data_IF_776417046356
#
_entry.id   IF_776417046356
#
_cell.length_a   1.000
_cell.length_b   1.000
_cell.length_c   1.000
_cell.angle_alpha   90.00
_cell.angle_beta   90.00
_cell.angle_gamma   90.00
#
_symmetry.space_group_name_H-M   'P 1'
#
loop_
_entity.id
_entity.type
_entity.pdbx_description
1 polymer ?
#
# COMPACT_ATOMS: atom_id res chain seq x y z
N UNK A 1 3.20 16.86 19.99
CA UNK A 1 2.85 16.26 20.97
C UNK A 1 2.75 14.61 20.59
N UNK A 2 2.12 14.77 19.13
CA UNK A 2 2.84 13.00 18.67
C UNK A 2 4.09 12.73 18.33
N UNK A 3 5.03 13.43 18.54
CA UNK A 3 6.38 12.92 18.30
C UNK A 3 6.81 13.81 19.94
N UNK A 4 6.41 13.85 20.72
CA UNK A 4 6.98 14.22 22.07
C UNK A 4 6.99 12.98 23.06
N UNK A 5 6.13 12.49 22.94
CA UNK A 5 6.69 11.08 24.26
C UNK A 5 6.51 9.85 23.81
N UNK A 6 7.75 10.01 22.34
CA UNK A 6 8.53 8.48 21.80
C UNK A 6 9.91 8.05 23.20
N UNK A 7 9.71 7.69 23.33
CA UNK A 7 11.33 7.00 24.09
C UNK A 7 12.56 7.68 23.23
N UNK A 8 13.34 7.75 23.55
CA UNK A 8 15.03 8.64 22.72
C UNK A 8 15.12 7.40 21.50
N UNK A 9 14.68 6.67 21.55
CA UNK A 9 15.36 5.12 20.53
C UNK A 9 13.97 4.82 19.42
N UNK A 10 12.82 5.31 19.86
CA UNK A 10 11.71 5.50 18.76
C UNK A 10 11.64 7.01 18.12
N UNK A 11 12.17 7.77 18.86
CA UNK A 11 12.20 9.36 18.06
C UNK A 11 12.93 9.72 16.91
N UNK A 12 14.39 8.59 16.68
CA UNK A 12 15.27 8.19 15.87
C UNK A 12 14.20 7.42 14.16
N UNK A 13 13.10 6.89 14.82
CA UNK A 13 12.39 5.99 13.83
C UNK A 13 10.93 6.89 13.49
N UNK A 14 10.61 8.04 14.16
CA UNK A 14 9.71 8.97 13.78
C UNK A 14 9.88 10.00 12.90
N UNK A 15 11.51 10.28 12.63
CA UNK A 15 12.16 11.11 11.83
C UNK A 15 11.80 10.91 10.34
N UNK A 16 11.22 9.92 9.57
CA UNK A 16 12.05 9.65 8.59
C UNK A 16 10.52 9.50 7.79
N UNK A 17 9.28 10.62 7.94
CA UNK A 17 8.57 10.33 6.73
C UNK A 17 9.13 11.34 5.77
N UNK A 18 9.65 10.51 4.20
CA UNK A 18 10.01 11.26 3.11
C UNK A 18 9.59 12.54 2.68
N UNK A 19 9.78 13.68 3.08
CA UNK A 19 9.30 14.86 2.80
C UNK A 19 10.49 15.34 1.01
N UNK A 20 9.33 15.35 -0.08
CA UNK A 20 9.58 14.67 -1.15
C UNK A 20 9.74 15.22 -2.35
N UNK A 21 9.72 16.62 -2.67
CA UNK A 21 9.66 17.56 -4.36
C UNK A 21 10.87 18.14 -4.32
N UNK A 22 10.75 17.55 -5.95
CA UNK A 22 11.60 18.20 -7.00
C UNK A 22 13.30 18.77 -6.34
N UNK A 23 14.28 17.85 -5.89
CA UNK A 23 15.67 17.64 -5.60
C UNK A 23 15.96 17.91 -4.38
N UNK A 24 14.93 18.15 -3.01
CA UNK A 24 15.87 18.60 -2.07
C UNK A 24 15.20 17.36 -0.98
N UNK A 25 15.76 16.60 -0.26
CA UNK A 25 15.32 15.64 0.94
C UNK A 25 15.60 16.68 1.91
N UNK A 26 14.43 16.72 3.06
CA UNK A 26 14.33 17.17 4.37
C UNK A 26 14.90 16.15 5.60
N UNK A 27 15.44 16.96 6.27
CA UNK A 27 15.75 16.33 7.65
C UNK A 27 15.64 16.85 8.73
N UNK A 28 14.83 16.02 9.41
CA UNK A 28 14.76 16.58 10.91
C UNK A 28 15.99 17.23 11.85
N UNK A 29 15.55 18.27 12.64
CA UNK A 29 16.46 18.81 13.33
C UNK A 29 15.87 19.48 14.73
N UNK A 30 16.22 20.00 15.30
CA UNK A 30 16.11 20.19 16.70
C UNK A 30 16.82 21.11 17.37
N UNK A 31 16.56 22.62 18.18
CA UNK A 31 16.67 23.46 18.81
C UNK A 31 16.42 23.36 20.04
N UNK A 32 17.63 23.58 21.30
CA UNK A 32 16.83 23.82 22.55
C UNK A 32 17.19 25.62 23.12
N UNK A 33 16.67 26.14 23.90
CA UNK A 33 16.35 27.21 24.10
C UNK A 33 16.12 27.29 25.39
N UNK A 34 16.93 28.09 26.33
CA UNK A 34 16.68 28.14 27.94
C UNK A 34 16.72 26.78 28.03
N UNK A 35 17.16 25.84 27.81
CA UNK A 35 17.38 24.17 28.24
C UNK A 35 16.09 23.61 28.51
N UNK A 36 14.94 23.93 28.59
CA UNK A 36 13.90 23.15 28.61
C UNK A 36 12.97 23.23 27.73
N UNK A 37 13.22 24.52 26.77
CA UNK A 37 12.23 24.47 25.25
C UNK A 37 12.53 23.97 24.03
N UNK A 38 12.53 22.44 23.49
CA UNK A 38 13.04 22.21 22.41
C UNK A 38 12.05 22.92 21.30
N UNK A 39 12.47 23.47 20.35
CA UNK A 39 11.92 23.36 19.18
C UNK A 39 12.56 22.46 17.97
N UNK A 40 11.64 22.15 16.84
CA UNK A 40 11.65 20.95 15.56
C UNK A 40 11.27 21.92 14.77
N UNK A 41 12.54 21.45 13.47
CA UNK A 41 12.54 21.72 12.17
C UNK A 41 12.64 20.84 11.32
N UNK A 42 12.33 20.84 9.80
CA UNK A 42 12.43 20.15 8.82
C UNK A 42 13.72 20.63 8.01
N UNK A 43 14.63 20.35 7.77
CA UNK A 43 15.65 21.33 7.41
C UNK A 43 16.02 20.47 5.96
N UNK A 44 16.14 21.46 5.20
CA UNK A 44 16.64 20.69 3.62
C UNK A 44 18.24 20.32 3.61
N UNK A 45 18.42 18.76 3.25
CA UNK A 45 19.86 18.74 2.86
C UNK A 45 20.52 19.42 2.14
N UNK A 46 19.92 19.73 0.84
CA UNK A 46 20.39 20.33 -0.18
C UNK A 46 21.17 21.80 0.30
N UNK A 47 20.49 22.47 1.23
CA UNK A 47 20.32 23.72 1.75
C UNK A 47 20.99 23.56 2.72
N UNK A 48 21.57 23.05 3.56
CA UNK A 48 22.50 22.62 4.55
C UNK A 48 23.82 22.48 4.20
N UNK A 49 24.18 21.48 3.08
CA UNK A 49 25.43 20.95 2.22
C UNK A 49 25.81 22.23 1.54
N UNK A 50 24.66 22.91 0.42
CA UNK A 50 25.53 24.17 -0.47
C UNK A 50 24.80 25.81 -0.22
N UNK A 51 24.38 25.63 1.32
CA UNK A 51 23.76 26.86 1.38
C UNK A 51 22.76 27.59 0.91
N UNK A 52 22.39 28.02 1.91
CA UNK A 52 20.55 28.56 2.61
C UNK A 52 20.26 29.61 0.97
N UNK A 53 21.23 30.14 0.19
CA UNK A 53 21.11 30.35 -1.00
C UNK A 53 20.27 29.36 -2.44
N UNK A 54 20.59 28.42 -2.09
CA UNK A 54 20.10 27.65 -3.28
C UNK A 54 18.81 26.93 -2.86
N UNK A 55 18.22 27.04 -1.90
CA UNK A 55 16.57 26.31 -1.59
C UNK A 55 16.50 27.46 -1.04
N UNK A 56 14.94 27.22 -1.88
CA UNK A 56 13.73 28.90 -0.83
C UNK A 56 13.45 28.25 0.11
N UNK A 57 12.98 26.84 0.02
CA UNK A 57 12.37 26.29 1.45
C UNK A 57 12.92 26.37 2.83
N UNK A 58 14.26 26.21 3.08
CA UNK A 58 15.25 26.32 4.10
C UNK A 58 14.71 25.78 5.36
N UNK A 59 14.20 25.78 6.10
CA UNK A 59 13.87 25.68 7.43
C UNK A 59 11.89 25.00 7.35
N UNK A 60 11.36 24.25 7.61
CA UNK A 60 9.74 24.10 7.50
C UNK A 60 9.31 23.74 9.75
N UNK A 61 9.14 24.94 10.06
CA UNK A 61 8.86 24.14 11.25
C UNK A 61 7.84 22.60 11.56
N UNK A 62 8.59 22.18 12.40
CA UNK A 62 7.90 20.70 12.30
C UNK A 62 6.79 20.52 12.69
N UNK A 63 6.06 21.34 13.62
CA UNK A 63 4.80 20.85 14.36
C UNK A 63 3.55 21.60 13.43
N UNK A 64 3.96 22.64 12.25
CA UNK A 64 2.84 23.21 11.55
C UNK A 64 2.76 21.65 10.70
N UNK A 65 3.74 21.66 10.29
CA UNK A 65 3.66 20.41 8.49
C UNK A 65 3.22 18.79 9.58
N UNK A 66 3.66 19.01 10.48
CA UNK A 66 2.50 17.15 11.54
C UNK A 66 1.37 17.68 11.54
N UNK A 67 0.95 18.56 12.48
CA UNK A 67 -0.15 19.13 12.47
C UNK A 67 -1.00 18.93 11.26
N UNK A 68 -0.60 19.79 10.24
CA UNK A 68 -1.26 19.69 8.44
C UNK A 68 -1.56 18.77 7.95
N UNK A 69 -0.44 17.61 8.22
CA UNK A 69 -0.99 15.96 7.34
C UNK A 69 -1.67 15.82 8.29
N UNK A 70 -1.53 15.42 9.71
CA UNK A 70 -2.76 14.56 10.84
C UNK A 70 -4.06 15.17 10.61
N UNK A 71 -4.23 16.71 10.67
CA UNK A 71 -5.44 16.90 10.19
C UNK A 71 -5.82 17.03 8.76
N UNK A 72 -4.95 16.76 7.56
CA UNK A 72 -5.45 16.28 6.30
C UNK A 72 -6.07 14.44 6.94
N UNK A 73 -5.00 13.77 7.27
CA UNK A 73 -5.63 12.44 7.37
C UNK A 73 -6.55 11.94 8.27
N UNK A 74 -7.03 12.98 9.46
CA UNK A 74 -8.41 12.99 9.98
C UNK A 74 -9.53 13.80 9.26
N UNK A 75 -9.36 14.71 8.35
CA UNK A 75 -10.48 14.92 7.68
C UNK A 75 -10.31 14.61 6.10
N UNK A 76 -9.81 13.06 5.82
CA UNK A 76 -10.09 12.40 4.60
C UNK A 76 -11.55 11.94 4.39
N UNK A 77 -11.67 11.18 5.78
CA UNK A 77 -13.34 10.86 6.01
C UNK A 77 -14.36 12.21 5.73
N UNK A 78 -14.42 13.37 6.33
CA UNK A 78 -14.81 14.50 5.96
C UNK A 78 -15.21 15.43 4.66
N UNK A 79 -13.96 15.27 3.73
CA UNK A 79 -13.77 15.55 2.14
C UNK A 79 -14.54 15.32 1.16
N UNK A 80 -15.57 14.83 1.40
CA UNK A 80 -16.44 14.53 0.03
C UNK A 80 -15.62 13.99 -1.91
N UNK A 81 -14.94 15.36 -1.92
CA UNK A 81 -13.77 15.41 -3.32
C UNK A 81 -13.07 14.06 -3.09
N UNK A 82 -12.60 14.00 -1.48
CA UNK A 82 -11.22 13.27 -1.80
C UNK A 82 -11.81 11.37 -1.44
N UNK A 83 -12.83 12.07 -0.54
CA UNK A 83 -13.59 10.47 -0.95
C UNK A 83 -13.75 9.76 -2.24
N UNK A 84 -14.22 11.00 -2.79
CA UNK A 84 -14.85 10.28 -4.17
C UNK A 84 -13.14 10.15 -5.09
N UNK A 85 -12.29 10.76 -5.41
CA UNK A 85 -11.24 10.98 -5.78
C UNK A 85 -10.22 9.16 -5.27
N UNK A 86 -10.48 9.54 -3.65
CA UNK A 86 -10.23 7.98 -3.08
C UNK A 86 -10.93 6.67 -3.97
N UNK A 87 -12.08 6.60 -3.76
CA UNK A 87 -12.73 5.60 -4.26
C UNK A 87 -12.73 5.27 -5.39
N UNK A 88 -12.60 6.57 -6.74
CA UNK A 88 -12.18 6.17 -8.27
C UNK A 88 -10.63 5.37 -7.91
N UNK A 89 -10.13 6.23 -7.37
CA UNK A 89 -8.30 5.48 -7.38
C UNK A 89 -8.72 4.14 -6.86
N UNK A 90 -8.90 3.73 -5.81
CA UNK A 90 -9.15 2.27 -5.28
C UNK A 90 -10.28 1.87 -6.63
N UNK A 91 -11.17 1.69 -6.93
CA UNK A 91 -11.81 1.29 -8.12
C UNK A 91 -10.93 0.99 -9.53
N UNK A 92 -10.04 1.85 -9.86
CA UNK A 92 -9.25 2.05 -11.32
C UNK A 92 -8.34 0.61 -10.50
N UNK A 93 -7.46 0.78 -9.36
CA UNK A 93 -6.74 -0.39 -8.97
C UNK A 93 -7.14 -1.93 -8.57
N UNK A 94 -8.06 -1.58 -8.57
CA UNK A 94 -9.05 -3.02 -8.29
C UNK A 94 -9.54 -3.61 -9.91
N UNK A 95 -9.68 -2.79 -10.66
CA UNK A 95 -9.80 -3.31 -11.88
C UNK A 95 -8.85 -3.43 -12.72
N UNK A 96 -7.79 -2.56 -12.44
CA UNK A 96 -6.26 -3.37 -13.00
C UNK A 96 -5.74 -4.68 -12.28
N UNK A 97 -5.77 -4.72 -10.93
CA UNK A 97 -5.72 -6.20 -10.65
C UNK A 97 -6.38 -7.18 -11.06
N UNK A 98 -7.81 -7.04 -10.97
CA UNK A 98 -8.98 -7.47 -11.55
C UNK A 98 -8.71 -8.70 -13.29
N UNK A 99 -7.78 -7.13 -13.97
CA UNK A 99 -7.74 -7.52 -15.41
C UNK A 99 -6.97 -8.51 -15.69
N UNK A 100 -5.56 -8.07 -14.73
CA UNK A 100 -4.44 -8.57 -14.60
C UNK A 100 -4.31 -10.74 -14.44
N UNK A 101 -5.77 -10.56 -13.28
CA UNK A 101 -5.84 -11.98 -12.83
C UNK A 101 -6.56 -12.91 -13.56
N UNK A 102 -7.61 -11.90 -14.44
CA UNK A 102 -8.24 -13.02 -15.70
C UNK A 102 -7.58 -12.92 -16.45
N UNK A 103 -6.61 -12.35 -17.14
CA UNK A 103 -5.98 -12.31 -18.49
C UNK A 103 -4.81 -13.89 -17.98
N UNK A 104 -4.37 -13.41 -16.75
CA UNK A 104 -3.53 -14.87 -16.41
C UNK A 104 -4.45 -16.42 -16.33
N UNK A 105 -5.28 -15.85 -15.94
CA UNK A 105 -6.35 -17.10 -15.63
C UNK A 105 -6.66 -17.98 -17.07
N UNK A 106 -6.96 -17.05 -18.03
CA UNK A 106 -7.37 -17.28 -19.43
C UNK A 106 -5.75 -17.88 -20.44
N UNK A 107 -4.69 -17.63 -20.09
CA UNK A 107 -3.65 -18.44 -20.21
C UNK A 107 -3.43 -19.83 -19.76
N UNK A 108 -3.62 -19.26 -18.57
CA UNK A 108 -3.84 -21.02 -17.64
C UNK A 108 -4.42 -21.74 -18.17
N UNK A 109 -5.77 -21.59 -18.44
CA UNK A 109 -6.84 -22.35 -19.19
C UNK A 109 -6.38 -22.89 -21.06
N UNK A 110 -5.70 -21.32 -21.23
CA UNK A 110 -5.34 -21.99 -22.75
C UNK A 110 -4.41 -23.09 -22.57
N UNK A 111 -3.49 -22.77 -21.34
CA UNK A 111 -2.37 -24.11 -21.23
C UNK A 111 -2.81 -25.16 -20.66
N UNK A 112 -3.68 -25.24 -19.97
CA UNK A 112 -4.76 -27.02 -19.08
C UNK A 112 -5.03 -27.17 -20.64
N UNK A 113 -5.75 -27.13 -21.71
CA UNK A 113 -6.40 -27.50 -23.15
C UNK A 113 -5.52 -27.84 -23.74
N UNK A 114 -4.30 -27.01 -23.62
CA UNK A 114 -3.33 -27.35 -24.62
C UNK A 114 -2.45 -28.76 -24.16
N UNK A 115 -2.06 -29.33 -23.01
CA UNK A 115 -1.48 -30.27 -22.05
C UNK A 115 -2.63 -31.38 -22.13
N UNK A 116 -3.84 -30.91 -21.89
CA UNK A 116 -4.92 -32.24 -21.90
C UNK A 116 -5.16 -32.71 -23.12
N UNK A 117 -5.05 -31.83 -24.31
CA UNK A 117 -4.85 -32.36 -25.86
C UNK A 117 -3.57 -33.46 -25.77
N UNK A 118 -2.76 -32.57 -25.88
CA UNK A 118 -1.51 -33.23 -25.85
C UNK A 118 -1.26 -35.08 -25.18
N UNK A 119 -1.46 -34.86 -24.16
CA UNK A 119 -1.90 -36.41 -23.09
C UNK A 119 -2.78 -37.10 -23.87
N UNK A 120 -4.20 -36.39 -23.92
CA UNK A 120 -5.43 -37.35 -25.14
C UNK A 120 -4.64 -38.32 -26.52
N UNK A 121 -4.17 -37.20 -27.06
CA UNK A 121 -3.41 -37.91 -28.59
C UNK A 121 -2.43 -38.85 -28.16
N UNK A 122 -1.38 -38.70 -27.16
CA UNK A 122 -0.34 -39.17 -27.12
C UNK A 122 -0.54 -40.66 -26.52
N UNK A 123 -1.19 -40.45 -25.07
CA UNK A 123 -1.18 -41.86 -24.25
C UNK A 123 -1.67 -42.81 -25.03
N UNK A 124 -2.71 -42.95 -25.71
CA UNK A 124 -2.78 -43.95 -26.36
C UNK A 124 -2.11 -44.70 -27.63
N UNK A 125 -0.73 -44.32 -28.04
CA UNK A 125 0.19 -44.56 -28.25
C UNK A 125 1.02 -45.22 -27.66
N UNK A 126 0.97 -45.59 -26.12
CA UNK A 126 2.12 -45.70 -25.41
C UNK A 126 1.58 -47.22 -24.80
N UNK A 127 1.92 -48.54 -25.64
CA UNK A 127 1.52 -49.96 -25.01
C UNK A 127 2.19 -49.81 -23.74
N UNK A 128 1.55 -50.68 -23.06
CA UNK A 128 1.82 -51.04 -21.44
C UNK A 128 2.82 -52.47 -21.88
N UNK A 129 3.78 -51.95 -20.90
CA UNK A 129 5.22 -52.80 -20.96
C UNK A 129 5.70 -52.35 -22.48
N UNK A 130 5.76 -51.44 -23.30
CA UNK A 130 6.81 -50.86 -24.13
C UNK A 130 8.18 -50.56 -23.38
N UNK A 131 9.38 -51.08 -24.32
CA UNK A 131 10.39 -50.27 -23.80
C UNK A 131 10.98 -49.20 -24.12
N UNK A 132 9.64 -48.63 -24.50
CA UNK A 132 10.40 -46.28 -25.18
C UNK A 132 10.58 -45.67 -23.60
N UNK A 133 11.05 -45.87 -22.62
CA UNK A 133 11.85 -45.01 -21.98
C UNK A 133 11.36 -43.32 -22.57
N UNK A 134 11.73 -43.27 -23.27
CA UNK A 134 11.61 -41.75 -23.86
C UNK A 134 10.02 -41.11 -23.93
N UNK A 135 9.14 -42.09 -24.48
CA UNK A 135 7.54 -41.36 -25.00
C UNK A 135 7.06 -41.66 -23.04
N UNK A 136 7.64 -42.61 -21.53
CA UNK A 136 6.93 -42.51 -20.64
C UNK A 136 7.57 -41.18 -19.87
N UNK A 137 9.51 -40.77 -20.38
CA UNK A 137 9.47 -39.58 -19.49
C UNK A 137 8.42 -38.30 -20.33
N UNK A 138 8.76 -38.12 -21.32
CA UNK A 138 8.07 -37.15 -22.33
C UNK A 138 5.86 -36.96 -21.19
N UNK A 139 5.71 -38.14 -21.04
CA UNK A 139 4.27 -38.41 -20.64
C UNK A 139 4.46 -37.52 -19.06
N UNK A 140 5.72 -38.33 -18.27
CA UNK A 140 5.74 -37.57 -16.69
C UNK A 140 5.92 -36.22 -17.27
N UNK A 141 6.84 -35.68 -17.91
CA UNK A 141 7.11 -34.06 -18.11
C UNK A 141 5.45 -33.28 -18.30
N UNK A 142 4.65 -33.78 -19.06
CA UNK A 142 3.29 -33.71 -19.63
C UNK A 142 2.38 -32.99 -18.26
N UNK A 143 2.19 -34.54 -17.46
CA UNK A 143 1.66 -34.38 -16.81
C UNK A 143 2.32 -33.62 -15.44
N UNK A 144 3.43 -33.63 -15.33
CA UNK A 144 3.94 -32.33 -14.43
C UNK A 144 3.90 -30.83 -14.69
N UNK A 145 3.58 -31.02 -15.89
CA UNK A 145 3.60 -29.66 -16.66
C UNK A 145 1.89 -28.97 -16.44
N UNK A 146 0.83 -29.81 -16.66
CA UNK A 146 -0.60 -29.84 -16.05
C UNK A 146 -0.66 -29.76 -15.05
N UNK A 147 -0.09 -30.68 -13.97
CA UNK A 147 -0.22 -30.39 -12.68
C UNK A 147 0.04 -28.84 -12.13
N UNK A 148 1.29 -28.33 -12.28
CA UNK A 148 1.87 -26.92 -12.16
C UNK A 148 0.58 -26.09 -12.78
N UNK A 149 -0.19 -26.14 -14.03
CA UNK A 149 -0.57 -25.01 -14.62
C UNK A 149 -2.48 -25.31 -13.68
N UNK A 150 -2.68 -26.44 -13.34
CA UNK A 150 -3.43 -26.54 -12.64
C UNK A 150 -3.71 -25.80 -11.21
N UNK A 151 -2.70 -26.38 -10.32
CA UNK A 151 -2.32 -25.46 -8.97
C UNK A 151 -2.36 -24.27 -9.16
N UNK A 152 -1.82 -23.78 -10.32
CA UNK A 152 -1.43 -22.16 -10.46
C UNK A 152 -3.20 -21.33 -10.52
N UNK A 153 -3.97 -21.93 -11.45
CA UNK A 153 -5.46 -21.75 -12.63
C UNK A 153 -5.98 -21.68 -10.58
N UNK A 154 -5.78 -22.91 -9.67
CA UNK A 154 -6.87 -22.91 -8.90
C UNK A 154 -6.16 -21.89 -7.84
N UNK A 155 -5.28 -21.22 -7.68
CA UNK A 155 -4.71 -19.97 -6.69
C UNK A 155 -5.59 -18.90 -7.43
N UNK A 156 -5.05 -18.37 -8.66
CA UNK A 156 -5.65 -17.39 -9.20
C UNK A 156 -7.08 -17.49 -9.18
N UNK A 157 -8.02 -18.47 -9.53
CA UNK A 157 -9.18 -18.32 -9.55
C UNK A 157 -9.72 -18.10 -8.04
N UNK A 158 -9.17 -18.52 -6.92
CA UNK A 158 -9.65 -18.37 -5.37
C UNK A 158 -8.96 -16.62 -5.14
N UNK A 159 -8.04 -16.28 -5.72
CA UNK A 159 -7.98 -14.78 -5.60
C UNK A 159 -9.03 -13.91 -6.45
N UNK A 160 -9.41 -14.47 -7.87
CA UNK A 160 -10.37 -13.69 -8.24
C UNK A 160 -12.00 -13.03 -7.72
N UNK A 161 -12.33 -14.68 -6.92
CA UNK A 161 -12.94 -14.90 -6.03
C UNK A 161 -13.25 -13.96 -4.73
N UNK A 162 -12.23 -13.50 -4.18
CA UNK A 162 -12.07 -12.87 -3.13
C UNK A 162 -11.98 -11.55 -3.46
N UNK A 163 -11.16 -10.65 -4.39
CA UNK A 163 -11.40 -9.78 -5.22
C UNK A 163 -12.51 -9.71 -5.41
N UNK A 164 -13.25 -10.27 -6.34
CA UNK A 164 -14.73 -9.94 -6.54
C UNK A 164 -15.74 -9.49 -5.69
N UNK A 165 -15.63 -10.52 -4.23
CA UNK A 165 -15.84 -10.29 -3.15
C UNK A 165 -16.05 -8.94 -2.46
N UNK A 166 -14.82 -8.23 -3.00
CA UNK A 166 -14.14 -7.19 -1.47
C UNK A 166 -14.65 -5.56 -2.51
N UNK A 167 -15.44 -5.93 -3.88
CA UNK A 167 -16.21 -4.96 -3.90
C UNK A 167 -16.39 -3.02 -3.28
N UNK A 168 -15.36 -2.31 -3.11
CA UNK A 168 -15.66 -1.26 -2.48
C UNK A 168 -16.51 -0.80 -2.89
N UNK A 169 -17.69 -0.12 -1.58
CA UNK A 169 -18.75 0.91 -2.41
C UNK A 169 -18.28 2.25 -1.68
N UNK A 170 -18.87 2.96 -2.22
CA UNK A 170 -18.21 4.81 -1.58
C UNK A 170 -18.99 4.90 0.18
N UNK A 171 -19.97 4.10 0.35
CA UNK A 171 -20.33 4.21 1.34
C UNK A 171 -19.55 3.33 2.63
N UNK A 172 -19.40 2.06 1.92
CA UNK A 172 -18.03 1.50 3.18
C UNK A 172 -16.88 2.26 3.31
N UNK A 173 -16.38 3.11 2.12
CA UNK A 173 -15.22 4.17 2.47
C UNK A 173 -16.09 5.35 3.35
N UNK A 174 -16.56 5.94 3.24
CA UNK A 174 -17.46 6.86 4.39
C UNK A 174 -17.59 6.41 5.33
N UNK A 175 -18.06 5.24 5.75
CA UNK A 175 -18.51 4.69 6.89
C UNK A 175 -17.10 4.21 7.76
N UNK A 176 -16.09 3.64 6.74
CA UNK A 176 -14.69 3.08 7.36
C UNK A 176 -13.98 4.50 7.90
N UNK A 177 -13.59 5.71 7.21
CA UNK A 177 -13.43 6.91 7.41
C UNK A 177 -13.78 7.32 8.42
N UNK A 178 -15.19 7.62 8.97
CA UNK A 178 -15.86 8.07 9.74
C UNK A 178 -16.27 7.48 11.25
N UNK A 179 -15.89 6.04 11.21
CA UNK A 179 -15.62 5.51 12.47
C UNK A 179 -14.36 5.57 12.74
N UNK A 180 -13.28 5.66 11.78
CA UNK A 180 -12.02 6.13 11.92
C UNK A 180 -11.68 7.14 12.97
N UNK A 181 -12.23 8.17 13.07
CA UNK A 181 -11.95 9.30 13.67
C UNK A 181 -12.16 9.16 15.25
N UNK A 182 -12.88 8.99 16.07
CA UNK A 182 -12.73 8.18 17.13
C UNK A 182 -11.69 7.37 17.57
N UNK A 183 -11.73 6.48 17.33
CA UNK A 183 -10.65 5.72 17.47
C UNK A 183 -8.85 6.72 16.93
N UNK A 184 -8.89 7.16 16.09
CA UNK A 184 -7.73 8.29 16.22
C UNK A 184 -7.43 9.12 17.20
N UNK A 185 -8.44 9.36 18.09
CA UNK A 185 -8.75 10.46 19.21
C UNK A 185 -8.14 9.91 20.22
N UNK A 186 -8.42 8.05 20.50
CA UNK A 186 -8.30 7.46 21.50
C UNK A 186 -6.65 7.07 21.31
N UNK A 187 -6.10 6.79 20.18
CA UNK A 187 -4.65 6.48 19.61
C UNK A 187 -3.65 6.73 21.00
N UNK A 188 -2.71 6.55 20.82
CA UNK A 188 -1.30 6.63 21.81
C UNK A 188 -0.64 7.52 20.65
N UNK A 189 0.15 8.53 20.84
CA UNK A 189 1.20 8.73 19.47
C UNK A 189 1.77 8.15 18.98
N UNK A 190 2.29 6.88 19.63
CA UNK A 190 3.08 5.90 18.91
C UNK A 190 2.33 5.05 17.87
N UNK A 191 0.88 5.01 18.73
CA UNK A 191 -0.03 4.15 17.41
C UNK A 191 -0.39 4.97 15.75
N UNK A 192 -0.74 6.45 16.42
CA UNK A 192 -0.72 7.04 15.39
C UNK A 192 0.09 7.96 14.45
N UNK A 193 1.04 7.72 15.57
CA UNK A 193 2.66 7.39 14.14
C UNK A 193 3.05 6.81 12.64
N UNK A 194 2.78 4.95 13.70
CA UNK A 194 3.29 4.12 12.66
C UNK A 194 1.60 4.00 11.95
N UNK A 195 0.49 4.17 11.99
CA UNK A 195 -0.90 4.72 10.93
C UNK A 195 -0.43 5.72 10.19
N UNK A 196 0.11 6.97 10.40
CA UNK A 196 0.88 7.87 9.24
C UNK A 196 1.58 7.09 8.72
N UNK A 197 2.48 6.61 9.01
CA UNK A 197 3.30 6.11 8.07
C UNK A 197 3.12 5.24 6.63
N UNK A 198 1.65 4.54 7.35
CA UNK A 198 1.39 3.31 6.53
C UNK A 198 0.12 4.06 5.62
N UNK A 199 -0.32 4.97 6.11
CA UNK A 199 -1.08 6.12 5.21
C UNK A 199 -0.16 7.20 3.91
N UNK A 200 0.69 7.50 4.40
CA UNK A 200 1.30 8.40 3.64
C UNK A 200 2.57 7.77 3.36
N UNK A 201 2.68 8.06 1.94
CA UNK A 201 3.66 7.61 1.49
C UNK A 201 4.49 9.11 0.80
N UNK A 202 4.44 10.28 1.18
CA UNK A 202 4.74 11.07 0.61
C UNK A 202 4.67 12.48 1.08
N UNK A 203 5.21 13.43 1.55
CA UNK A 203 5.06 14.65 1.98
C UNK A 203 6.11 15.54 1.38
N UNK A 204 4.96 16.72 0.46
CA UNK A 204 5.54 17.34 -0.04
C UNK A 204 5.59 18.85 -0.08
N UNK A 205 6.53 19.99 0.07
CA UNK A 205 6.53 21.26 0.66
C UNK A 205 7.33 21.77 -0.50
N UNK A 206 6.74 23.15 -1.14
CA UNK A 206 7.09 23.68 -1.82
C UNK A 206 6.81 24.86 -1.08
N UNK A 207 8.30 25.75 -0.66
CA UNK A 207 8.81 26.69 -0.26
C UNK A 207 8.61 28.14 -0.54
N UNK A 208 8.22 28.51 -2.12
CA UNK A 208 8.36 29.42 -2.78
C UNK A 208 6.57 29.52 -2.49
N UNK A 209 5.68 28.65 -2.64
CA UNK A 209 4.08 29.19 -2.62
C UNK A 209 3.56 28.61 -1.00
N UNK A 210 4.38 27.79 0.11
CA UNK A 210 3.73 27.20 1.03
C UNK A 210 2.72 26.15 0.76
N UNK A 211 3.11 25.58 -0.30
CA UNK A 211 1.98 25.03 -0.73
C UNK A 211 2.61 23.21 0.00
N UNK A 212 1.50 22.82 0.34
CA UNK A 212 1.80 21.44 1.22
C UNK A 212 0.85 20.07 -0.08
N UNK A 213 1.80 19.26 -0.48
CA UNK A 213 1.16 18.30 -1.09
C UNK A 213 1.75 16.68 -0.42
N UNK A 214 0.01 15.72 -0.40
CA UNK A 214 0.59 14.59 0.02
C UNK A 214 0.33 13.85 -0.86
N UNK A 215 0.70 12.79 -0.94
CA UNK A 215 0.78 11.21 -1.59
C UNK A 215 0.46 9.66 -0.34
N UNK A 216 -0.37 9.31 -0.67
CA UNK A 216 -1.36 8.37 -0.16
C UNK A 216 -0.95 7.42 -0.47
N UNK A 217 -0.73 5.95 0.39
CA UNK A 217 -0.58 4.70 0.04
C UNK A 217 -1.75 4.32 -0.59
N UNK A 218 -1.78 3.78 -1.80
CA UNK A 218 -3.38 3.22 -2.55
C UNK A 218 -3.89 1.68 -1.53
N UNK A 219 -2.64 1.15 -0.92
CA UNK A 219 -3.17 -0.36 -0.26
C UNK A 219 -3.28 0.38 1.25
N UNK A 220 -2.72 1.55 1.93
CA UNK A 220 -2.88 2.31 3.08
C UNK A 220 -4.17 2.42 3.40
N UNK A 221 -5.16 2.91 2.43
CA UNK A 221 -6.70 3.51 2.78
C UNK A 221 -7.55 2.32 2.39
N UNK A 222 -7.23 1.05 1.02
CA UNK A 222 -7.95 0.14 1.09
C UNK A 222 -7.55 -0.98 2.71
N UNK A 223 -6.55 -1.11 3.34
CA UNK A 223 -6.50 -1.57 4.65
C UNK A 223 -7.45 -1.41 5.61
N UNK A 224 -7.35 0.29 5.53
CA UNK A 224 -8.18 1.01 7.11
C UNK A 224 -9.77 0.88 6.52
N UNK A 225 -9.85 0.74 5.39
CA UNK A 225 -11.23 0.81 4.89
C UNK A 225 -12.11 -1.02 5.23
N UNK A 226 -11.35 -1.43 4.90
CA UNK A 226 -11.16 -3.06 5.01
C UNK A 226 -11.44 -3.52 6.17
N UNK A 227 -10.47 -2.63 7.50
CA UNK A 227 -10.60 -3.54 8.31
C UNK A 227 -11.50 -2.58 9.44
N UNK A 228 -12.53 -1.76 8.87
CA UNK A 228 -13.39 -0.92 9.96
C UNK A 228 -14.91 -1.61 8.90
N UNK A 229 -14.69 -2.56 8.52
CA UNK A 229 -16.03 -3.77 8.56
C UNK A 229 -16.80 -4.29 9.88
N UNK A 230 -17.52 -3.91 10.45
CA UNK A 230 -18.03 -4.45 11.10
C UNK A 230 -18.21 -5.87 11.38
N UNK A 231 -18.26 -6.46 10.13
CA UNK A 231 -18.81 -8.27 10.36
C UNK A 231 -17.49 -9.26 9.57
N UNK A 232 -16.67 -8.26 10.07
CA UNK A 232 -15.36 -9.04 10.36
C UNK A 232 -14.61 -9.17 11.88
N UNK A 233 -15.04 -8.26 12.66
CA UNK A 233 -14.69 -8.38 13.86
C UNK A 233 -15.38 -9.15 14.83
N UNK A 234 -16.26 -9.68 14.41
CA UNK A 234 -17.11 -11.40 15.52
C UNK A 234 -16.37 -12.35 14.74
N UNK A 235 -15.96 -12.50 13.98
CA UNK A 235 -15.59 -13.85 13.23
C UNK A 235 -13.93 -14.62 14.08
N UNK A 236 -13.38 -13.33 15.12
CA UNK A 236 -11.95 -13.24 15.80
C UNK A 236 -12.10 -13.34 17.36
N UNK A 237 -13.54 -13.57 17.71
CA UNK A 237 -13.60 -13.58 19.26
C UNK A 237 -14.86 -15.28 19.74
#
# INVERSE_FOLDING_TARGET
RLFDDADAHDQERIETLPLLRFDCSMTPTHTTKNGSKRYRYYVCMKAQKRGWKNCKSKSVPAAEIEKFVVDKIRHVGHDAALVDEVVEQAKIQSERELGALVAERDELVKELEYWNEAIRVAAPKIKPGSPDVTSLEQLADWHESLRRAEHRHAIVSAKLKVLQAQALTREDVVNALTSFEPIWESLTVREQSRIVQLIVQQVDYDGATGRVTITFHPDGIKTIAMENRPELVEAAS
#
